data_IF_783475646323
#
_entry.id   IF_783475646323
#
_cell.length_a   1.000
_cell.length_b   1.000
_cell.length_c   1.000
_cell.angle_alpha   90.00
_cell.angle_beta   90.00
_cell.angle_gamma   90.00
#
_symmetry.space_group_name_H-M   'P 1'
#
loop_
_entity.id
_entity.type
_entity.pdbx_description
1 polymer ?
#
# COMPACT_ATOMS: atom_id res chain seq x y z
N UNK A 1 -27.84 15.74 1.24
CA UNK A 1 -27.37 16.37 -0.23
C UNK A 1 -25.41 16.05 0.58
N UNK A 2 -25.10 15.11 -1.40
CA UNK A 2 -23.62 15.22 -0.75
C UNK A 2 -23.57 16.45 -1.08
N UNK A 3 -21.94 16.18 -0.63
CA UNK A 3 -20.81 17.83 -1.08
C UNK A 3 -21.02 18.10 -2.37
N UNK A 4 -20.02 18.84 -3.03
CA UNK A 4 -19.62 19.00 -4.66
C UNK A 4 -18.81 18.29 -4.56
N UNK A 5 -17.60 18.24 -4.04
CA UNK A 5 -16.99 16.99 -4.02
C UNK A 5 -16.82 15.99 -3.65
N UNK A 6 -18.50 15.23 -3.11
CA UNK A 6 -18.43 14.05 -2.42
C UNK A 6 -18.91 13.35 -3.90
N UNK A 7 -19.45 13.85 -5.09
CA UNK A 7 -20.48 13.74 -6.40
C UNK A 7 -18.62 13.29 -7.37
N UNK A 8 -18.04 13.76 -7.69
CA UNK A 8 -16.76 13.58 -7.68
C UNK A 8 -15.47 12.64 -6.90
N UNK A 9 -15.85 11.96 -6.41
CA UNK A 9 -14.99 11.30 -5.63
C UNK A 9 -14.91 9.72 -5.75
N UNK A 10 -14.31 8.72 -6.25
CA UNK A 10 -13.98 7.26 -6.34
C UNK A 10 -14.79 6.98 -5.12
N UNK A 11 -15.68 5.81 -5.38
CA UNK A 11 -16.07 5.22 -4.06
C UNK A 11 -15.47 4.95 -3.43
N UNK A 12 -14.33 4.08 -3.65
CA UNK A 12 -13.31 3.62 -2.67
C UNK A 12 -11.96 4.41 -1.97
N UNK A 13 -12.43 5.82 -2.50
CA UNK A 13 -11.70 7.18 -1.87
C UNK A 13 -12.69 7.66 -0.83
N UNK A 14 -14.07 7.35 -0.91
CA UNK A 14 -14.78 8.19 -0.21
C UNK A 14 -14.78 7.97 1.54
N UNK A 15 -14.70 6.88 1.88
CA UNK A 15 -14.19 6.30 3.16
C UNK A 15 -13.25 7.10 3.97
N UNK A 16 -11.76 7.49 3.24
CA UNK A 16 -10.96 8.08 3.41
C UNK A 16 -11.30 9.65 3.31
N UNK A 17 -11.64 9.89 2.64
CA UNK A 17 -12.03 11.64 2.39
C UNK A 17 -12.76 12.07 3.56
N UNK A 18 -13.98 11.56 3.86
CA UNK A 18 -14.93 11.43 5.09
C UNK A 18 -14.43 11.45 6.40
N UNK A 19 -13.43 10.34 6.53
CA UNK A 19 -12.45 10.17 7.76
C UNK A 19 -11.67 11.36 7.82
N UNK A 20 -10.83 12.18 6.88
CA UNK A 20 -10.37 12.85 6.58
C UNK A 20 -11.24 14.58 6.68
N UNK A 21 -11.92 14.71 6.30
CA UNK A 21 -12.92 15.45 6.67
C UNK A 21 -12.82 16.05 8.17
N UNK A 22 -13.28 14.53 8.84
CA UNK A 22 -13.48 14.56 10.24
C UNK A 22 -12.23 14.56 11.23
N UNK A 23 -10.92 14.37 10.84
CA UNK A 23 -10.22 14.11 11.87
C UNK A 23 -8.80 14.49 10.77
N UNK A 24 -8.52 15.63 9.94
CA UNK A 24 -7.70 15.85 9.84
C UNK A 24 -6.83 14.82 8.98
N UNK A 25 -5.39 14.56 9.21
CA UNK A 25 -4.43 13.91 9.29
C UNK A 25 -4.20 12.95 10.24
N UNK A 26 -4.84 12.97 11.39
CA UNK A 26 -4.74 12.23 12.44
C UNK A 26 -5.11 10.40 12.08
N UNK A 27 -4.48 9.82 13.04
CA UNK A 27 -4.41 8.50 12.81
C UNK A 27 -6.07 7.69 12.38
N UNK A 28 -7.29 8.25 13.27
CA UNK A 28 -8.48 7.74 12.56
C UNK A 28 -8.84 7.83 10.64
N UNK A 29 -7.71 8.93 10.52
CA UNK A 29 -8.34 9.11 8.83
C UNK A 29 -7.32 7.80 8.15
N UNK A 30 -6.36 7.46 8.43
CA UNK A 30 -5.85 5.97 8.03
C UNK A 30 -7.00 5.08 7.41
N UNK A 31 -7.76 4.61 8.82
CA UNK A 31 -8.82 3.55 8.59
C UNK A 31 -8.39 2.31 9.19
N UNK A 32 -7.05 2.36 9.84
CA UNK A 32 -6.55 1.15 10.56
C UNK A 32 -7.37 1.23 12.20
N UNK A 33 -7.83 -0.23 12.53
CA UNK A 33 -8.50 -0.99 13.37
C UNK A 33 -7.45 -0.52 14.81
N UNK A 34 -6.34 -0.24 14.63
CA UNK A 34 -4.95 0.00 16.02
C UNK A 34 -3.76 0.46 14.52
N UNK A 35 -3.15 0.70 15.55
CA UNK A 35 -1.58 1.27 15.27
C UNK A 35 -0.78 -0.41 15.19
N UNK A 36 -0.86 -1.06 16.51
CA UNK A 36 -0.79 -2.56 16.47
C UNK A 36 -0.91 -2.76 15.24
N UNK A 37 -2.10 -3.29 14.58
CA UNK A 37 -2.49 -3.84 13.36
C UNK A 37 -2.06 -2.99 12.21
N UNK A 38 -1.76 -2.05 11.99
CA UNK A 38 -0.89 -1.36 11.10
C UNK A 38 0.90 -1.69 11.16
N UNK A 39 1.65 -1.45 12.84
CA UNK A 39 2.66 -1.81 12.48
C UNK A 39 2.89 -4.17 12.07
N UNK A 40 1.87 -4.46 12.10
CA UNK A 40 1.80 -5.81 12.02
C UNK A 40 2.30 -6.25 9.99
N UNK A 41 1.39 -5.38 9.48
CA UNK A 41 0.96 -5.49 8.42
C UNK A 41 2.78 -4.62 7.80
N UNK A 42 3.39 -3.45 8.15
CA UNK A 42 4.53 -3.16 7.90
C UNK A 42 5.50 -3.98 7.93
N UNK A 43 5.55 -5.02 9.35
CA UNK A 43 6.72 -5.92 9.62
C UNK A 43 6.29 -6.98 8.37
N UNK A 44 4.82 -7.51 8.27
CA UNK A 44 4.67 -8.60 7.04
C UNK A 44 5.47 -8.57 5.66
N UNK A 45 5.08 -7.04 5.43
CA UNK A 45 5.89 -6.01 3.95
C UNK A 45 7.14 -6.07 4.10
N UNK A 46 7.79 -5.66 5.28
CA UNK A 46 9.50 -5.67 5.19
C UNK A 46 10.07 -6.98 5.62
N UNK A 47 9.80 -8.01 6.22
CA UNK A 47 10.22 -8.97 5.98
C UNK A 47 9.73 -10.19 4.50
N UNK A 48 9.03 -9.81 3.92
CA UNK A 48 8.89 -9.92 2.55
C UNK A 48 9.47 -9.26 1.09
N UNK A 49 9.75 -7.60 1.82
CA UNK A 49 10.20 -6.93 0.86
C UNK A 49 11.33 -6.56 0.39
N UNK A 50 11.89 -6.82 1.58
CA UNK A 50 13.48 -6.68 1.81
C UNK A 50 13.66 -4.91 1.41
N UNK A 51 13.22 -4.25 2.13
CA UNK A 51 13.07 -3.00 1.55
C UNK A 51 14.75 -2.09 1.95
N UNK A 52 15.73 -2.75 2.54
CA UNK A 52 16.75 -1.84 3.45
C UNK A 52 17.35 -1.86 1.73
N UNK A 53 18.13 -0.13 1.75
CA UNK A 53 19.02 0.12 0.48
C UNK A 53 18.37 0.06 -1.00
N UNK A 54 16.72 -0.36 -0.82
CA UNK A 54 16.01 -0.52 -1.73
C UNK A 54 15.30 0.95 -2.14
N UNK A 55 15.08 1.63 -3.41
CA UNK A 55 14.21 2.59 -4.06
C UNK A 55 12.56 1.85 -3.75
N UNK A 56 12.06 2.68 -3.00
CA UNK A 56 10.80 2.21 -2.38
C UNK A 56 9.56 3.01 -3.18
N UNK A 57 8.32 2.45 -3.95
CA UNK A 57 7.71 2.83 -3.82
C UNK A 57 6.11 2.61 -3.08
N UNK A 58 5.63 3.54 -2.24
CA UNK A 58 4.43 2.79 -0.95
C UNK A 58 3.22 3.65 -1.56
N UNK A 59 2.00 2.83 -2.35
CA UNK A 59 0.93 3.72 -2.85
C UNK A 59 -0.04 3.31 -1.89
N UNK A 60 -0.49 4.32 -1.93
CA UNK A 60 -1.47 5.10 -0.76
C UNK A 60 -0.81 5.12 0.10
N UNK A 61 0.66 5.65 0.81
CA UNK A 61 1.47 5.88 1.94
C UNK A 61 0.58 6.50 2.79
N UNK A 62 -0.58 6.82 2.83
CA UNK A 62 -1.22 7.83 3.70
C UNK A 62 -0.11 9.24 4.45
N UNK A 63 0.47 9.36 5.67
CA UNK A 63 1.34 9.96 6.37
C UNK A 63 2.73 10.08 5.95
N UNK A 64 2.73 8.46 5.02
CA UNK A 64 3.86 8.04 4.95
C UNK A 64 4.47 7.19 6.43
N UNK A 65 3.54 6.68 7.48
CA UNK A 65 3.75 5.75 8.23
C UNK A 65 4.77 4.86 8.06
N UNK A 66 4.43 3.94 7.02
CA UNK A 66 5.60 2.99 6.70
C UNK A 66 6.77 3.22 6.79
N UNK A 67 7.77 4.65 6.04
CA UNK A 67 8.79 4.94 6.48
C UNK A 67 9.49 5.59 7.76
N UNK A 68 8.62 5.66 8.98
CA UNK A 68 8.87 5.79 10.06
C UNK A 68 8.95 4.61 10.94
N UNK A 69 7.93 3.48 10.57
CA UNK A 69 8.20 2.07 10.99
C UNK A 69 9.54 1.48 10.41
N UNK A 70 10.15 2.03 8.81
CA UNK A 70 11.34 1.54 8.60
C UNK A 70 12.69 2.15 9.77
N UNK A 71 12.33 3.29 9.47
CA UNK A 71 13.81 3.80 10.07
C UNK A 71 13.87 3.63 11.70
N UNK A 72 12.55 3.42 12.25
CA UNK A 72 12.63 3.38 13.76
C UNK A 72 13.58 1.74 13.54
N UNK A 73 13.24 1.24 12.95
CA UNK A 73 14.07 -0.44 12.95
C UNK A 73 15.38 -0.44 12.42
N UNK A 74 16.01 0.78 12.18
CA UNK A 74 17.09 0.98 10.95
C UNK A 74 17.07 0.50 9.97
N UNK A 75 15.89 0.07 9.11
CA UNK A 75 15.87 -0.47 7.54
C UNK A 75 15.37 1.37 7.21
N UNK A 76 16.41 1.31 6.06
CA UNK A 76 16.90 2.78 5.18
C UNK A 76 16.80 1.91 3.56
N UNK A 77 15.47 2.57 3.28
CA UNK A 77 15.47 2.74 1.86
C UNK A 77 16.52 3.68 1.54
N UNK A 78 16.71 3.34 -0.24
CA UNK A 78 17.77 3.73 -0.78
C UNK A 78 17.22 5.61 -1.58
N UNK A 79 15.77 5.37 -2.00
CA UNK A 79 14.83 6.29 -2.33
C UNK A 79 13.54 5.88 -2.02
N UNK A 80 12.66 6.80 -0.93
CA UNK A 80 10.73 6.48 -1.20
C UNK A 80 10.09 7.94 -2.01
N UNK A 81 9.38 7.35 -2.89
CA UNK A 81 8.40 7.81 -3.07
C UNK A 81 6.84 7.30 -2.27
N UNK A 82 5.70 8.29 -2.37
CA UNK A 82 4.71 8.11 -1.65
C UNK A 82 3.58 8.52 -2.51
N UNK A 83 2.67 7.79 -3.24
CA UNK A 83 1.74 8.12 -4.04
C UNK A 83 0.26 8.14 -2.50
N UNK A 84 -0.07 9.59 -2.24
CA UNK A 84 -1.77 9.63 -1.94
C UNK A 84 -2.30 10.36 -2.41
N UNK A 85 -3.82 10.11 -2.67
CA UNK A 85 -5.10 10.64 -2.86
C UNK A 85 -5.56 11.46 -2.18
N UNK A 86 -5.38 11.41 -0.75
CA UNK A 86 -6.53 11.96 0.00
C UNK A 86 -5.22 13.50 0.40
N UNK A 87 -5.89 14.61 -0.01
CA UNK A 87 -5.14 15.81 0.36
C UNK A 87 -4.45 16.37 1.65
N UNK A 88 -5.00 16.17 2.49
CA UNK A 88 -4.85 16.08 4.13
C UNK A 88 -3.83 15.11 4.39
N UNK A 89 -3.66 13.85 4.01
CA UNK A 89 -2.67 12.83 4.44
C UNK A 89 -1.88 12.89 3.49
N UNK A 90 -1.72 13.53 2.12
CA UNK A 90 -0.55 13.80 1.80
C UNK A 90 0.10 14.92 1.85
N UNK A 91 -0.83 16.34 2.24
CA UNK A 91 0.22 17.51 2.59
C UNK A 91 0.61 17.18 4.29
N UNK A 92 0.05 16.12 5.38
CA UNK A 92 0.97 15.55 6.07
C UNK A 92 2.28 14.72 6.16
N UNK A 93 1.80 14.12 5.00
CA UNK A 93 3.53 13.48 4.56
C UNK A 93 4.30 14.60 3.90
N UNK A 94 4.47 15.21 3.07
CA UNK A 94 5.10 15.71 2.49
C UNK A 94 5.71 17.38 3.71
N UNK A 95 4.42 17.56 4.75
CA UNK A 95 5.31 18.01 5.59
C UNK A 95 6.27 17.51 6.68
N UNK A 96 5.90 16.21 6.55
CA UNK A 96 7.31 15.27 7.78
C UNK A 96 8.28 15.10 6.71
N UNK A 97 8.50 15.17 5.50
CA UNK A 97 9.23 14.39 5.04
C UNK A 97 10.50 15.73 4.32
N UNK A 98 9.70 17.11 4.43
CA UNK A 98 10.06 18.34 3.82
C UNK A 98 12.00 18.31 4.07
N UNK A 99 12.45 17.71 4.88
CA UNK A 99 13.59 17.88 5.04
C UNK A 99 14.83 16.74 4.83
N UNK A 100 13.98 15.56 4.05
CA UNK A 100 14.64 14.18 3.56
C UNK A 100 14.46 14.66 2.02
N UNK A 101 15.89 14.62 2.05
CA UNK A 101 16.50 14.62 0.15
C UNK A 101 15.80 13.28 -0.60
N UNK A 102 16.00 12.00 0.59
CA UNK A 102 15.71 11.31 -1.02
C UNK A 102 14.11 11.01 -0.92
N UNK A 103 13.38 11.39 -0.38
CA UNK A 103 12.37 11.65 -0.26
C UNK A 103 11.05 12.43 -1.04
N UNK A 104 10.04 11.90 -1.85
CA UNK A 104 8.98 12.68 -2.32
C UNK A 104 7.76 11.99 -2.05
N UNK A 105 6.84 12.65 -2.33
CA UNK A 105 5.31 12.61 -1.74
C UNK A 105 4.76 12.72 -3.19
N UNK A 106 3.74 12.09 -3.86
CA UNK A 106 3.20 12.07 -5.69
C UNK A 106 1.80 12.25 -5.41
N UNK A 107 0.85 13.52 -5.04
CA UNK A 107 -0.55 13.66 -5.50
C UNK A 107 -1.34 13.33 -6.24
N UNK A 108 -2.01 11.83 -6.42
CA UNK A 108 -2.12 10.80 -6.94
C UNK A 108 -3.12 9.91 -6.68
N UNK A 109 -4.23 9.53 -7.51
CA UNK A 109 -4.89 8.33 -7.66
C UNK A 109 -4.45 7.61 -8.20
N UNK A 110 -3.93 6.34 -7.84
CA UNK A 110 -3.52 5.18 -8.64
C UNK A 110 -4.32 4.62 -9.29
N UNK A 111 -5.06 4.35 -8.80
CA UNK A 111 -6.15 3.74 -9.45
C UNK A 111 -6.80 4.49 -11.05
N UNK A 112 -6.70 5.46 -11.23
CA UNK A 112 -7.41 6.39 -11.75
C UNK A 112 -6.11 6.64 -13.09
N UNK A 113 -4.74 7.20 -12.14
CA UNK A 113 -3.53 7.71 -12.74
C UNK A 113 -3.04 6.47 -12.97
N UNK A 114 -2.85 5.40 -13.54
CA UNK A 114 -1.93 4.01 -12.64
C UNK A 114 -0.19 4.27 -13.54
N UNK A 115 0.12 5.13 -14.37
CA UNK A 115 1.19 5.44 -15.27
C UNK A 115 2.18 6.12 -13.95
N UNK A 116 1.45 6.51 -12.65
CA UNK A 116 1.83 6.96 -11.41
C UNK A 116 2.89 6.42 -10.83
N UNK A 117 2.56 5.29 -10.87
CA UNK A 117 3.49 3.48 -10.65
C UNK A 117 4.62 3.51 -11.17
N UNK A 118 4.66 4.33 -12.64
CA UNK A 118 6.14 4.07 -13.26
C UNK A 118 7.54 4.85 -12.53
N UNK A 119 7.59 5.10 -11.20
CA UNK A 119 8.77 6.38 -11.08
C UNK A 119 10.37 4.87 -10.84
N UNK A 120 10.55 3.70 -11.63
CA UNK A 120 11.34 3.29 -11.71
C UNK A 120 11.75 2.56 -9.95
N UNK A 121 10.94 2.41 -9.05
CA UNK A 121 10.86 1.93 -7.95
C UNK A 121 11.59 -0.13 -7.94
N UNK A 122 12.57 -0.04 -7.09
CA UNK A 122 12.98 -1.56 -6.71
C UNK A 122 12.02 -2.46 -6.39
N UNK A 123 11.09 -1.90 -5.48
CA UNK A 123 10.03 -2.36 -4.43
C UNK A 123 8.41 -1.36 -4.65
N UNK A 124 7.68 -1.56 -4.78
CA UNK A 124 6.08 -1.57 -4.82
C UNK A 124 5.64 -1.82 -3.49
N UNK A 125 4.78 -1.46 -2.73
CA UNK A 125 4.62 -1.61 -1.38
C UNK A 125 2.90 -1.21 -1.61
N UNK A 126 2.03 -1.85 -1.39
CA UNK A 126 0.59 -1.47 -0.87
C UNK A 126 0.34 -2.31 0.30
N UNK A 127 -0.10 -1.13 1.19
CA UNK A 127 -0.13 -1.56 2.81
C UNK A 127 -1.83 -0.93 3.07
N UNK A 128 -2.64 -2.14 2.95
CA UNK A 128 -3.99 -1.47 3.57
C UNK A 128 -4.95 -0.79 2.27
N UNK A 129 -3.99 -0.25 1.28
CA UNK A 129 -4.99 0.81 0.24
C UNK A 129 -5.75 0.03 -0.90
N UNK A 130 -5.28 -1.14 -0.70
CA UNK A 130 -6.24 -2.29 -1.90
C UNK A 130 -7.35 -2.76 -0.96
N UNK A 131 -7.76 -2.65 0.45
CA UNK A 131 -8.89 -2.88 1.25
C UNK A 131 -10.20 -2.51 0.64
N UNK A 132 -10.30 -1.07 0.24
CA UNK A 132 -11.34 -0.57 -0.58
C UNK A 132 -11.75 -0.34 -2.07
N UNK A 133 -10.84 -1.54 -2.62
CA UNK A 133 -10.99 -1.24 -4.59
C UNK A 133 -11.64 -2.90 -4.54
N UNK A 134 -12.60 -2.37 -5.97
CA UNK A 134 -13.06 -3.34 -6.15
C UNK A 134 -12.31 -4.77 -6.74
N UNK A 135 -12.53 -5.45 -7.50
CA UNK A 135 -11.99 -6.81 -7.83
C UNK A 135 -10.79 -6.38 -8.81
N UNK A 136 -11.97 -6.07 -10.27
CA UNK A 136 -11.49 -5.77 -11.27
C UNK A 136 -10.20 -4.31 -11.30
N UNK A 137 -10.88 -3.45 -11.02
CA UNK A 137 -9.05 -2.45 -10.26
C UNK A 137 -8.51 -3.26 -9.29
N UNK A 138 -8.42 -4.05 -8.30
CA UNK A 138 -7.45 -4.48 -7.54
C UNK A 138 -6.55 -5.37 -8.49
N UNK A 139 -6.80 -6.18 -9.11
CA UNK A 139 -6.29 -7.33 -10.30
C UNK A 139 -5.62 -6.63 -11.23
N UNK A 140 -6.22 -5.52 -11.95
CA UNK A 140 -5.59 -4.57 -12.69
C UNK A 140 -4.39 -3.85 -11.80
N UNK A 141 -4.63 -3.18 -11.21
CA UNK A 141 -3.39 -2.52 -9.95
C UNK A 141 -2.36 -3.36 -9.54
N UNK A 142 -2.17 -4.32 -9.56
CA UNK A 142 -1.49 -5.60 -8.89
C UNK A 142 -1.01 -5.71 -10.46
N UNK A 143 -1.60 -6.07 -11.14
CA UNK A 143 -0.92 -6.31 -12.82
C UNK A 143 -0.04 -5.01 -12.68
N UNK A 144 -0.35 -3.70 -12.85
CA UNK A 144 0.32 -2.66 -13.80
C UNK A 144 1.78 -2.21 -12.78
N UNK A 145 1.44 -2.41 -10.93
CA UNK A 145 2.43 -2.39 -10.42
C UNK A 145 3.34 -3.56 -10.68
N UNK A 146 3.65 -4.64 -10.97
CA UNK A 146 4.22 -5.82 -11.10
C UNK A 146 5.04 -5.03 -12.64
N UNK A 147 4.70 -4.82 -13.59
CA UNK A 147 5.25 -4.46 -14.56
C UNK A 147 5.94 -2.91 -13.92
N UNK A 148 5.71 -2.07 -13.19
CA UNK A 148 6.40 -1.11 -12.68
C UNK A 148 7.60 -1.11 -11.81
N UNK A 149 7.32 -2.35 -11.18
CA UNK A 149 7.89 -2.71 -9.93
C UNK A 149 9.44 -3.20 -10.81
N UNK A 150 10.83 -2.53 -10.16
CA UNK A 150 12.14 -3.40 -10.61
C UNK A 150 12.24 -4.73 -10.18
N UNK A 151 12.36 -4.88 -8.81
CA UNK A 151 12.35 -6.25 -8.69
C UNK A 151 11.46 -7.02 -7.59
N UNK A 152 10.33 -6.79 -7.26
CA UNK A 152 9.24 -6.91 -6.21
C UNK A 152 8.43 -6.22 -5.89
N UNK A 153 6.77 -7.01 -6.06
CA UNK A 153 5.84 -6.04 -5.45
C UNK A 153 4.90 -7.14 -4.43
N UNK A 154 4.87 -5.67 -3.21
CA UNK A 154 4.79 -6.20 -1.95
C UNK A 154 3.20 -5.77 -1.45
N UNK A 155 2.00 -6.57 -0.97
CA UNK A 155 0.98 -6.22 -0.94
C UNK A 155 0.39 -7.09 0.16
N UNK A 156 -0.24 -6.23 0.88
CA UNK A 156 -1.61 -7.17 1.99
C UNK A 156 -2.81 -6.89 1.47
N UNK A 157 -3.84 -7.52 1.52
CA UNK A 157 -5.17 -7.84 1.66
C UNK A 157 -5.83 -8.54 3.01
N UNK A 158 -7.18 -7.85 2.81
CA UNK A 158 -7.96 -8.96 3.81
C UNK A 158 -8.18 -10.21 3.37
N UNK A 159 -8.32 -11.17 3.94
CA UNK A 159 -8.34 -12.41 3.37
C UNK A 159 -9.82 -13.29 4.15
N UNK A 160 -10.61 -12.84 4.75
CA UNK A 160 -12.20 -12.94 5.42
C UNK A 160 -12.85 -11.58 5.73
N UNK A 161 -13.99 -11.98 6.27
CA UNK A 161 -15.04 -10.65 6.90
C UNK A 161 -14.75 -10.48 8.04
N UNK A 162 -13.54 -11.41 8.71
CA UNK A 162 -13.42 -10.60 9.89
C UNK A 162 -12.82 -9.51 10.29
N UNK A 163 -11.86 -8.73 9.50
CA UNK A 163 -11.54 -7.25 10.07
C UNK A 163 -11.97 -6.38 8.89
N UNK A 164 -12.83 -6.92 7.88
CA UNK A 164 -13.75 -6.58 6.70
C UNK A 164 -15.06 -6.11 7.62
N UNK A 165 -14.95 -5.34 8.83
CA UNK A 165 -16.66 -5.26 9.16
C UNK A 165 -17.29 -3.91 9.07
N UNK A 166 -16.40 -2.88 7.88
CA UNK A 166 -17.12 -1.81 7.54
C UNK A 166 -17.76 -2.21 5.91
N UNK A 167 -19.13 -1.74 5.25
CA UNK A 167 -19.49 -2.21 4.00
C UNK A 167 -18.79 -1.40 2.77
N UNK A 168 -17.44 -0.85 2.85
CA UNK A 168 -16.62 -0.29 2.09
C UNK A 168 -15.02 -1.21 2.22
N UNK A 169 -14.87 -2.14 3.13
CA UNK A 169 -13.92 -2.66 3.04
C UNK A 169 -14.47 -3.94 1.94
N UNK A 170 -13.29 -4.66 1.57
CA UNK A 170 -13.41 -5.79 0.55
C UNK A 170 -12.24 -7.04 1.04
N UNK A 171 -12.69 -8.03 0.78
CA UNK A 171 -12.03 -9.54 1.52
C UNK A 171 -11.61 -10.50 0.55
N UNK A 172 -10.72 -10.92 -0.05
CA UNK A 172 -10.28 -11.98 -0.75
C UNK A 172 -10.00 -12.97 -0.69
N UNK A 173 -10.56 -14.05 -1.42
CA UNK A 173 -9.65 -15.65 -0.64
C UNK A 173 -8.33 -15.74 -1.24
N UNK A 174 -7.62 -15.86 -0.69
CA UNK A 174 -6.15 -15.92 -0.90
C UNK A 174 -5.53 -16.95 -1.58
N UNK A 175 -6.56 -17.89 -2.38
CA UNK A 175 -5.95 -19.09 -3.12
C UNK A 175 -6.49 -18.19 -4.60
N UNK A 176 -7.38 -17.54 -4.27
CA UNK A 176 -7.49 -16.20 -6.13
C UNK A 176 -6.65 -15.94 -6.39
N UNK A 177 -5.92 -15.18 -4.93
CA UNK A 177 -4.98 -14.18 -5.13
C UNK A 177 -3.51 -14.60 -5.49
N UNK A 178 -3.62 -15.74 -5.15
CA UNK A 178 -1.99 -16.48 -5.18
C UNK A 178 -2.20 -16.93 -6.91
N UNK A 179 -3.33 -17.67 -7.19
CA UNK A 179 -3.39 -18.42 -8.35
C UNK A 179 -3.13 -17.04 -9.57
N UNK A 180 -3.87 -15.78 -9.34
CA UNK A 180 -3.49 -14.25 -9.85
C UNK A 180 -1.46 -14.28 -10.14
N UNK A 181 -1.56 -13.97 -8.80
CA UNK A 181 0.07 -13.62 -8.82
C UNK A 181 0.86 -14.68 -9.39
N UNK A 182 0.69 -16.21 -9.33
CA UNK A 182 1.13 -17.25 -9.90
C UNK A 182 1.54 -16.97 -11.42
N UNK A 183 0.25 -16.38 -11.97
CA UNK A 183 0.19 -15.92 -13.64
C UNK A 183 1.02 -14.88 -13.54
N UNK A 184 1.72 -13.99 -12.82
CA UNK A 184 2.53 -13.27 -13.27
C UNK A 184 3.76 -13.47 -13.03
N UNK A 185 4.35 -13.65 -12.32
CA UNK A 185 5.46 -14.51 -11.95
C UNK A 185 5.42 -16.08 -10.77
N UNK A 186 6.66 -17.01 -11.40
CA UNK A 186 6.88 -18.01 -10.81
C UNK A 186 7.20 -17.84 -9.32
N UNK A 187 8.25 -16.68 -8.52
CA UNK A 187 8.36 -16.62 -7.51
C UNK A 187 7.55 -15.72 -6.81
N UNK A 188 6.64 -16.57 -5.99
CA UNK A 188 5.87 -16.02 -5.28
C UNK A 188 5.67 -16.39 -3.86
N UNK A 189 5.55 -15.40 -3.01
CA UNK A 189 5.66 -15.50 -1.32
C UNK A 189 5.00 -14.76 -0.88
N UNK A 190 4.27 -15.46 0.41
CA UNK A 190 3.68 -14.84 1.24
C UNK A 190 3.87 -15.19 3.14
N UNK A 191 2.95 -14.54 3.76
CA UNK A 191 2.87 -14.73 5.18
C UNK A 191 1.12 -13.95 5.27
N UNK A 192 0.82 -15.36 6.41
CA UNK A 192 -0.73 -15.34 6.82
C UNK A 192 -0.35 -15.36 8.41
N UNK A 193 0.20 -15.29 9.17
CA UNK A 193 0.84 -15.62 10.16
C UNK A 193 0.78 -14.74 11.07
N UNK A 194 0.29 -13.46 10.99
CA UNK A 194 0.96 -12.46 11.86
C UNK A 194 -0.01 -11.64 11.97
N UNK A 195 -1.37 -11.48 11.16
CA UNK A 195 -3.08 -11.11 11.62
C UNK A 195 -3.70 -11.45 11.33
N UNK A 196 -4.68 -12.53 11.74
CA UNK A 196 -5.76 -13.06 11.92
C UNK A 196 -6.64 -11.86 10.83
N UNK A 197 -7.04 -12.87 9.58
CA UNK A 197 -7.79 -12.08 8.32
C UNK A 197 -7.06 -11.29 7.55
N UNK A 198 -6.03 -11.15 7.32
CA UNK A 198 -4.90 -10.67 6.76
C UNK A 198 -4.36 -11.53 5.87
N UNK A 199 -3.26 -11.29 4.84
CA UNK A 199 -2.63 -11.96 4.31
C UNK A 199 -1.40 -10.84 3.38
N UNK A 200 -0.14 -11.31 3.18
CA UNK A 200 0.36 -10.40 2.46
C UNK A 200 1.26 -11.50 1.29
N UNK A 201 1.40 -10.89 0.42
CA UNK A 201 2.17 -11.38 -1.04
C UNK A 201 2.97 -10.69 -1.54
N UNK A 202 3.93 -11.21 -1.43
CA UNK A 202 5.33 -10.63 -2.58
C UNK A 202 5.78 -11.17 -3.94
N UNK A 203 5.18 -10.64 -4.86
CA UNK A 203 6.03 -10.82 -6.39
C UNK A 203 6.99 -10.53 -6.74
N UNK A 204 8.26 -11.42 -6.97
CA UNK A 204 9.32 -11.26 -7.03
C UNK A 204 9.31 -11.44 -8.73
N UNK A 205 10.33 -10.39 -9.57
CA UNK A 205 10.72 -10.81 -11.28
C UNK A 205 11.69 -11.46 -10.92
N UNK A 206 12.85 -11.90 -10.17
CA UNK A 206 13.57 -13.13 -10.33
C UNK A 206 13.67 -14.00 -8.59
N UNK A 207 14.28 -15.21 -8.72
CA UNK A 207 14.74 -15.55 -7.76
C UNK A 207 15.60 -15.08 -6.78
N UNK A 208 14.81 -14.33 -5.36
CA UNK A 208 15.55 -13.35 -4.41
C UNK A 208 16.44 -14.45 -3.72
N UNK A 209 16.96 -15.83 -4.42
CA UNK A 209 17.58 -16.33 -3.53
C UNK A 209 18.91 -16.21 -3.93
N UNK A 210 19.44 -16.12 -4.66
CA UNK A 210 20.96 -15.63 -4.72
C UNK A 210 21.20 -14.83 -4.32
N UNK A 211 22.38 -15.00 -3.21
CA UNK A 211 23.60 -13.77 -3.12
C UNK A 211 24.47 -13.54 -3.66
N UNK A 212 23.99 -12.15 -4.63
CA UNK A 212 25.67 -11.67 -5.14
C UNK A 212 26.58 -11.68 -4.59
#
# INVERSE_FOLDING_TARGET
MLSKNEIATEPYLLPYRRAADKHGADFPSLLWASPQTQAARFDAIERLGRLHGKSVLDVGCGRADLLDFLLDRGVRPADYAGIEAVDELAAAAEAKRRRMKDVRILRADFVREPLRLFVAADVVVFSGSLNTVEDDAFYTTIRRAFEACGETLVFNFLCNSYLAGADYLRWRRPAEVLAFSRQLSLHVRFLDDYLHGDFTVAIHKSDSNHPS
#
